data_IF_115954935694
#
_entry.id   IF_115954935694
#
_cell.length_a   1.000
_cell.length_b   1.000
_cell.length_c   1.000
_cell.angle_alpha   90.00
_cell.angle_beta   90.00
_cell.angle_gamma   90.00
#
_symmetry.space_group_name_H-M   'P 1'
#
loop_
_entity.id
_entity.type
_entity.pdbx_description
1 polymer ?
#
# COMPACT_ATOMS: atom_id res chain seq x y z
N UNK A 1 43.90 42.05 -9.94
CA UNK A 1 44.27 41.45 -10.87
C UNK A 1 43.12 40.38 -11.18
N UNK A 2 42.62 40.47 -12.37
CA UNK A 2 41.38 39.73 -12.73
C UNK A 2 41.52 38.41 -12.77
N UNK A 3 40.88 37.38 -11.99
CA UNK A 3 40.32 36.11 -12.46
C UNK A 3 39.25 35.94 -13.39
N UNK A 4 39.25 35.54 -14.52
CA UNK A 4 37.86 34.85 -15.56
C UNK A 4 36.95 34.29 -15.17
N UNK A 5 35.93 34.15 -15.05
CA UNK A 5 35.36 32.36 -15.68
C UNK A 5 35.52 32.46 -16.56
N UNK A 6 35.48 30.70 -15.97
CA UNK A 6 35.34 29.70 -16.79
C UNK A 6 34.31 28.90 -16.54
N UNK A 7 32.80 28.67 -16.74
CA UNK A 7 31.77 27.94 -16.53
C UNK A 7 32.43 26.99 -17.71
N UNK A 8 31.94 25.55 -17.25
CA UNK A 8 32.13 24.14 -17.73
C UNK A 8 31.39 22.80 -16.92
N UNK A 9 30.36 22.34 -17.73
CA UNK A 9 29.68 21.52 -17.02
C UNK A 9 30.33 20.00 -16.69
N UNK A 10 30.13 19.66 -15.52
CA UNK A 10 30.36 18.27 -14.93
C UNK A 10 28.79 17.73 -14.78
N UNK A 11 29.02 16.40 -15.83
CA UNK A 11 27.37 15.09 -15.92
C UNK A 11 28.26 14.10 -14.96
N UNK A 12 27.35 14.05 -13.88
CA UNK A 12 27.13 12.91 -13.18
C UNK A 12 28.41 12.40 -12.47
N UNK A 13 28.48 11.14 -11.27
CA UNK A 13 29.19 10.29 -10.58
C UNK A 13 29.16 9.03 -11.17
N UNK A 14 29.94 8.07 -11.00
CA UNK A 14 30.28 6.70 -11.15
C UNK A 14 31.44 6.37 -10.33
N UNK A 15 31.22 5.09 -9.50
CA UNK A 15 31.48 4.19 -8.58
C UNK A 15 32.99 3.64 -9.08
N UNK A 16 33.32 4.24 -10.60
CA UNK A 16 34.32 4.12 -11.30
C UNK A 16 34.65 4.87 -12.02
N UNK A 17 35.95 5.26 -11.40
CA UNK A 17 36.58 6.58 -12.03
C UNK A 17 36.30 7.83 -12.75
N UNK A 18 36.46 9.19 -12.67
CA UNK A 18 35.78 9.96 -12.86
C UNK A 18 36.44 11.58 -12.66
N UNK A 19 37.83 11.85 -12.67
CA UNK A 19 38.32 12.86 -13.02
C UNK A 19 38.52 13.64 -11.51
N UNK A 20 39.91 14.24 -11.01
CA UNK A 20 40.84 14.72 -10.49
C UNK A 20 41.68 15.80 -10.64
N UNK A 21 41.79 17.28 -10.53
CA UNK A 21 42.65 17.58 -11.49
C UNK A 21 43.82 18.17 -9.77
N UNK A 22 44.52 17.39 -10.01
CA UNK A 22 45.74 18.05 -9.60
C UNK A 22 46.68 19.16 -10.20
N UNK A 23 46.83 20.46 -9.70
CA UNK A 23 47.53 21.52 -9.79
C UNK A 23 48.29 21.92 -8.74
N UNK A 24 49.65 21.79 -8.70
CA UNK A 24 50.23 23.30 -9.26
C UNK A 24 51.52 22.86 -9.94
N UNK A 25 51.51 23.90 -10.85
CA UNK A 25 53.08 24.57 -11.54
C UNK A 25 54.37 23.38 -11.66
N UNK A 26 54.50 22.95 -12.33
CA UNK A 26 55.19 21.83 -13.11
C UNK A 26 54.73 20.57 -13.87
N UNK A 27 54.93 20.46 -14.75
CA UNK A 27 55.01 19.19 -15.63
C UNK A 27 55.03 18.48 -15.18
N UNK A 28 54.80 16.97 -15.41
CA UNK A 28 55.40 15.61 -15.15
C UNK A 28 53.71 15.09 -13.58
N UNK A 29 53.27 14.60 -14.64
CA UNK A 29 52.17 13.40 -14.01
C UNK A 29 51.98 12.12 -14.62
N UNK A 30 52.77 12.43 -15.82
CA UNK A 30 52.80 10.64 -16.54
C UNK A 30 53.67 10.12 -15.78
N UNK A 31 53.51 8.81 -15.11
CA UNK A 31 54.09 7.89 -14.25
C UNK A 31 54.37 7.07 -15.37
N UNK A 32 54.21 7.04 -16.91
CA UNK A 32 54.79 5.61 -18.34
C UNK A 32 55.87 5.81 -17.55
N UNK A 33 56.41 4.48 -16.98
CA UNK A 33 57.40 3.75 -16.90
C UNK A 33 59.38 3.92 -17.01
N UNK A 34 59.20 5.71 -16.90
CA UNK A 34 60.48 6.21 -16.95
C UNK A 34 61.13 6.39 -15.66
N UNK A 35 60.46 6.08 -14.50
CA UNK A 35 60.96 6.13 -12.97
C UNK A 35 60.86 4.51 -12.12
N UNK A 36 60.60 3.88 -12.63
CA UNK A 36 60.53 2.27 -12.46
C UNK A 36 61.95 2.00 -12.63
N UNK A 37 63.09 2.00 -11.62
CA UNK A 37 64.23 0.91 -11.59
C UNK A 37 64.14 -0.29 -12.13
N UNK A 38 64.34 -1.16 -13.30
CA UNK A 38 64.08 -2.06 -13.37
C UNK A 38 62.68 -2.80 -13.84
N UNK A 39 61.97 -2.04 -14.30
CA UNK A 39 59.76 -2.05 -14.18
C UNK A 39 59.71 -2.85 -13.26
N UNK A 40 59.84 -2.65 -11.97
CA UNK A 40 59.24 -3.09 -10.78
C UNK A 40 58.81 -1.56 -10.02
N UNK A 41 57.01 -1.88 -10.59
CA UNK A 41 56.41 -0.65 -9.61
C UNK A 41 56.19 -0.39 -8.67
N UNK A 42 56.69 -1.08 -7.49
CA UNK A 42 57.18 -1.24 -6.21
C UNK A 42 58.33 -0.55 -5.88
N UNK A 43 59.51 0.27 -6.60
CA UNK A 43 59.99 0.86 -6.37
C UNK A 43 60.02 2.00 -7.32
N UNK A 44 59.22 2.69 -7.39
CA UNK A 44 58.62 3.66 -7.91
C UNK A 44 59.15 5.35 -6.76
N UNK A 45 60.09 6.22 -7.15
CA UNK A 45 60.23 6.68 -6.08
C UNK A 45 58.89 8.00 -5.79
N UNK A 46 58.07 7.57 -6.45
CA UNK A 46 57.00 8.27 -5.82
C UNK A 46 56.03 8.00 -4.87
N UNK A 47 56.32 6.55 -4.81
CA UNK A 47 55.55 5.28 -4.08
C UNK A 47 56.17 6.21 -2.64
N UNK A 48 55.30 6.32 -1.78
CA UNK A 48 55.27 6.76 -0.42
C UNK A 48 55.35 8.27 -0.08
N UNK A 49 55.35 9.20 -0.82
CA UNK A 49 55.17 10.73 -0.84
C UNK A 49 53.75 10.72 -1.01
N UNK A 50 53.28 12.13 -0.15
CA UNK A 50 51.85 12.50 -0.15
C UNK A 50 51.48 13.70 -1.12
N UNK A 51 50.56 13.70 -1.48
CA UNK A 51 49.81 14.24 -2.73
C UNK A 51 48.58 14.97 -1.80
N UNK A 52 48.14 15.87 -2.31
CA UNK A 52 47.02 16.66 -2.32
C UNK A 52 46.02 16.66 -3.03
N UNK A 53 44.58 15.74 -2.74
CA UNK A 53 43.63 15.30 -3.88
C UNK A 53 42.61 16.71 -3.43
N UNK A 54 41.89 17.47 -4.31
CA UNK A 54 40.92 17.87 -4.34
C UNK A 54 39.54 18.28 -5.46
N UNK A 55 38.36 18.20 -4.74
CA UNK A 55 37.33 17.91 -5.63
C UNK A 55 36.00 18.72 -5.06
N UNK A 56 35.23 19.23 -5.55
CA UNK A 56 34.50 20.03 -5.13
C UNK A 56 34.49 20.56 -4.11
N UNK A 57 35.16 21.51 -4.14
CA UNK A 57 35.92 22.41 -3.06
C UNK A 57 36.47 21.82 -1.83
N UNK A 58 36.68 20.57 -1.55
CA UNK A 58 36.76 19.49 -0.69
C UNK A 58 38.70 19.28 -1.17
N UNK A 59 39.14 18.72 0.08
CA UNK A 59 40.49 18.50 -0.10
C UNK A 59 41.12 16.90 1.04
N UNK A 60 41.64 15.96 0.32
CA UNK A 60 42.06 15.38 1.41
C UNK A 60 43.71 15.21 0.88
N UNK A 61 44.26 14.95 2.00
CA UNK A 61 45.87 14.14 1.67
C UNK A 61 45.97 12.69 1.67
N UNK A 62 46.70 11.94 0.48
CA UNK A 62 46.64 10.97 0.86
C UNK A 62 47.88 10.86 0.34
N UNK A 63 48.46 9.21 0.37
CA UNK A 63 50.13 8.14 0.44
C UNK A 63 49.89 7.91 -0.90
N UNK A 64 50.63 7.88 -1.59
CA UNK A 64 51.11 7.17 -2.84
C UNK A 64 51.61 5.96 -2.97
N UNK A 65 50.91 4.84 -3.60
CA UNK A 65 50.56 3.45 -3.00
C UNK A 65 51.73 2.70 -4.14
N UNK A 66 50.94 2.88 -5.01
CA UNK A 66 51.18 2.20 -6.40
C UNK A 66 50.49 3.05 -7.86
N UNK A 67 50.77 2.01 -8.72
CA UNK A 67 50.35 2.73 -10.27
C UNK A 67 48.62 1.80 -10.40
N UNK A 68 48.02 2.11 -10.92
CA UNK A 68 46.88 1.38 -11.28
C UNK A 68 46.82 1.51 -12.98
N UNK A 69 47.01 -0.08 -13.37
CA UNK A 69 47.35 0.25 -14.43
C UNK A 69 46.28 -0.22 -16.12
N UNK A 70 45.18 -0.44 -15.29
CA UNK A 70 44.02 -0.08 -15.63
C UNK A 70 43.08 1.29 -15.70
N UNK A 71 44.26 2.32 -15.22
CA UNK A 71 43.41 3.86 -15.14
C UNK A 71 44.00 4.71 -16.20
N UNK A 72 43.31 5.68 -16.41
CA UNK A 72 43.37 6.59 -17.71
C UNK A 72 44.87 7.46 -17.34
N UNK A 73 45.09 7.93 -18.18
CA UNK A 73 46.42 8.79 -17.70
C UNK A 73 46.53 9.94 -16.59
N UNK A 74 45.38 10.42 -17.12
CA UNK A 74 44.91 11.47 -16.00
C UNK A 74 43.36 11.01 -14.95
N UNK A 75 43.89 9.66 -14.54
CA UNK A 75 42.98 9.31 -13.30
C UNK A 75 44.19 9.29 -12.12
N UNK A 76 42.86 8.79 -11.07
CA UNK A 76 44.07 8.63 -9.83
C UNK A 76 42.68 7.84 -8.70
N UNK A 77 43.51 6.27 -8.42
CA UNK A 77 42.31 5.80 -8.23
C UNK A 77 42.67 5.75 -6.38
N UNK A 78 41.47 6.20 -5.56
CA UNK A 78 41.76 6.35 -3.75
C UNK A 78 41.24 5.26 -3.45
N UNK A 79 41.78 5.13 -2.70
CA UNK A 79 41.44 3.95 -1.23
C UNK A 79 39.63 5.10 -0.96
N UNK A 80 38.62 3.97 -0.90
CA UNK A 80 37.57 4.20 -0.61
C UNK A 80 37.28 5.44 0.37
N UNK A 81 38.52 5.56 1.69
CA UNK A 81 38.08 6.23 2.91
C UNK A 81 38.59 7.34 2.36
N UNK A 82 39.72 7.39 1.81
CA UNK A 82 40.23 9.05 0.86
C UNK A 82 38.81 9.45 -0.06
N UNK A 83 38.42 8.92 -1.22
CA UNK A 83 37.40 9.21 -1.69
C UNK A 83 36.57 9.64 -1.25
N UNK A 84 35.23 8.65 0.05
CA UNK A 84 34.51 9.42 0.53
C UNK A 84 34.94 10.68 1.06
N UNK A 85 35.71 11.19 1.86
CA UNK A 85 36.07 12.53 2.12
C UNK A 85 36.07 13.99 1.29
N UNK A 86 35.90 13.46 -0.17
CA UNK A 86 35.89 13.79 -1.24
C UNK A 86 34.98 14.27 -1.81
N UNK A 87 33.73 13.21 -1.51
CA UNK A 87 32.19 13.38 -2.32
C UNK A 87 31.57 14.43 -1.34
N UNK A 88 30.34 14.88 -1.72
CA UNK A 88 29.25 15.30 -0.76
C UNK A 88 28.57 13.86 -0.50
N UNK A 89 28.43 13.37 0.67
CA UNK A 89 27.53 12.59 1.11
C UNK A 89 25.98 13.93 1.07
N UNK A 90 25.58 13.44 -0.01
CA UNK A 90 24.46 13.94 0.09
C UNK A 90 23.80 12.66 0.51
N UNK A 91 22.99 12.75 1.79
CA UNK A 91 22.58 12.11 2.76
C UNK A 91 21.51 11.94 2.13
N UNK A 92 21.21 10.59 0.91
CA UNK A 92 20.33 9.72 0.75
C UNK A 92 19.37 9.59 2.09
N UNK A 93 18.43 10.52 2.35
CA UNK A 93 17.35 10.24 2.99
C UNK A 93 16.80 8.40 3.13
N UNK A 94 17.20 7.82 3.90
CA UNK A 94 16.60 6.58 3.93
C UNK A 94 14.97 6.84 3.77
N UNK A 95 14.75 7.38 3.06
CA UNK A 95 13.16 7.57 3.08
C UNK A 95 12.45 5.97 3.55
N UNK A 96 11.82 5.73 4.49
CA UNK A 96 10.96 4.49 4.53
C UNK A 96 10.22 4.70 3.98
N UNK A 97 9.88 3.40 2.96
CA UNK A 97 8.36 3.54 2.36
C UNK A 97 7.65 3.28 3.41
N UNK A 98 7.22 4.92 4.15
CA UNK A 98 6.14 4.59 4.78
C UNK A 98 4.72 4.68 4.20
N UNK A 99 4.20 2.81 4.09
CA UNK A 99 3.25 2.87 4.04
C UNK A 99 1.99 3.52 4.42
N UNK A 100 1.45 4.62 3.91
CA UNK A 100 0.59 4.97 5.02
C UNK A 100 -0.57 4.57 5.32
N UNK A 101 -0.65 4.13 6.79
CA UNK A 101 -1.94 3.27 7.63
C UNK A 101 -2.99 3.51 6.50
N UNK A 102 -3.63 2.56 6.26
CA UNK A 102 -5.23 2.03 5.39
C UNK A 102 -6.21 3.28 5.89
N UNK A 103 -6.88 4.06 5.72
CA UNK A 103 -8.19 4.53 6.26
C UNK A 103 -8.91 3.71 6.04
N UNK A 104 -9.55 3.24 6.88
CA UNK A 104 -10.70 2.39 7.14
C UNK A 104 -12.02 2.96 6.58
N UNK A 105 -12.96 2.31 5.96
CA UNK A 105 -13.88 2.64 5.32
C UNK A 105 -15.45 2.75 6.00
N UNK A 106 -15.65 4.19 6.14
CA UNK A 106 -16.78 4.75 6.79
C UNK A 106 -17.99 3.69 7.31
N UNK A 107 -18.47 3.40 8.21
CA UNK A 107 -19.79 2.77 8.60
C UNK A 107 -21.16 3.83 8.64
N UNK A 108 -22.02 3.91 7.49
CA UNK A 108 -23.47 4.37 7.99
C UNK A 108 -24.63 3.50 7.92
N UNK A 109 -25.39 3.80 9.13
CA UNK A 109 -26.59 3.21 9.47
C UNK A 109 -27.37 3.39 8.50
N UNK A 110 -28.22 2.05 8.10
CA UNK A 110 -28.87 2.28 6.98
C UNK A 110 -30.02 1.85 7.69
N UNK A 111 -30.34 0.47 8.70
CA UNK A 111 -31.90 0.19 9.26
C UNK A 111 -31.14 -1.22 10.44
N UNK A 112 -32.53 -0.96 11.41
CA UNK A 112 -32.62 -2.12 12.59
C UNK A 112 -33.39 -3.10 12.52
N UNK A 113 -33.67 -4.12 12.25
CA UNK A 113 -34.55 -4.91 11.43
C UNK A 113 -34.30 -6.18 12.97
N UNK A 114 -35.82 -6.46 13.25
CA UNK A 114 -36.19 -7.89 13.47
C UNK A 114 -36.65 -9.14 13.19
N UNK A 115 -35.86 -9.54 13.38
CA UNK A 115 -36.59 -11.22 12.14
C UNK A 115 -36.90 -11.98 13.54
N UNK A 116 -38.34 -12.48 12.62
CA UNK A 116 -39.12 -13.21 13.76
C UNK A 116 -39.15 -14.54 12.80
N UNK A 117 -39.10 -15.92 13.66
CA UNK A 117 -38.59 -17.17 13.16
C UNK A 117 -40.12 -18.14 13.39
N UNK A 118 -40.04 -19.10 12.19
CA UNK A 118 -41.14 -19.84 13.03
C UNK A 118 -40.39 -21.32 13.50
N UNK A 119 -41.51 -22.48 13.65
CA UNK A 119 -40.78 -23.26 14.41
C UNK A 119 -39.70 -24.11 13.88
N UNK A 120 -38.28 -24.03 14.52
CA UNK A 120 -36.94 -24.80 13.77
C UNK A 120 -37.65 -26.14 13.36
N UNK A 121 -36.61 -26.92 12.27
CA UNK A 121 -36.51 -27.83 11.93
C UNK A 121 -35.40 -28.33 12.05
N UNK A 122 -35.15 -29.41 13.14
CA UNK A 122 -33.73 -29.99 13.79
C UNK A 122 -33.37 -30.81 12.82
N UNK A 123 -32.17 -30.77 12.23
CA UNK A 123 -30.78 -31.80 11.83
C UNK A 123 -30.33 -32.66 12.75
N UNK A 124 -30.23 -31.67 13.82
CA UNK A 124 -28.83 -32.57 14.78
C UNK A 124 -27.89 -32.27 14.43
N UNK A 125 -26.73 -33.16 15.34
CA UNK A 125 -25.54 -33.58 15.57
C UNK A 125 -25.07 -33.63 13.70
N UNK A 126 -23.82 -32.71 13.06
CA UNK A 126 -23.37 -33.01 11.86
C UNK A 126 -21.86 -33.02 11.94
N UNK A 127 -21.17 -33.66 11.10
CA UNK A 127 -19.63 -33.69 11.70
C UNK A 127 -18.55 -32.34 12.01
N UNK A 128 -19.39 -31.13 11.81
CA UNK A 128 -19.17 -29.86 12.47
C UNK A 128 -19.81 -29.15 12.89
N UNK A 129 -20.58 -29.96 13.57
CA UNK A 129 -21.35 -28.87 14.92
C UNK A 129 -22.82 -29.51 15.14
N UNK A 130 -23.92 -28.85 14.90
CA UNK A 130 -25.12 -29.20 15.12
C UNK A 130 -25.67 -28.03 14.40
N UNK A 131 -26.85 -28.68 13.44
CA UNK A 131 -27.65 -27.78 12.65
C UNK A 131 -29.01 -27.78 12.68
N UNK A 132 -30.07 -26.76 12.57
CA UNK A 132 -30.99 -26.40 12.64
C UNK A 132 -31.29 -25.75 11.19
N UNK A 133 -32.38 -25.84 10.53
CA UNK A 133 -33.14 -24.87 9.40
C UNK A 133 -34.04 -23.91 10.20
N UNK A 134 -33.89 -22.66 10.19
CA UNK A 134 -34.58 -21.85 11.06
C UNK A 134 -35.33 -21.19 9.86
N UNK A 135 -36.60 -20.86 9.82
CA UNK A 135 -37.41 -20.35 9.20
C UNK A 135 -38.23 -19.35 9.13
N UNK A 136 -37.47 -18.30 8.56
CA UNK A 136 -37.85 -17.13 8.53
C UNK A 136 -38.93 -16.03 8.08
N UNK A 137 -40.41 -16.36 9.05
CA UNK A 137 -41.32 -16.08 8.87
C UNK A 137 -42.26 -14.56 8.68
N UNK A 138 -40.93 -13.46 9.05
CA UNK A 138 -41.45 -12.00 9.16
C UNK A 138 -40.65 -11.28 9.99
N UNK A 139 -41.01 -10.13 10.42
CA UNK A 139 -40.53 -9.20 10.92
C UNK A 139 -40.09 -7.78 10.37
N UNK A 140 -39.99 -6.63 10.86
CA UNK A 140 -40.04 -5.52 10.91
C UNK A 140 -38.57 -4.75 10.29
N UNK A 141 -38.77 -3.58 9.82
CA UNK A 141 -37.43 -3.10 9.60
C UNK A 141 -37.40 -1.69 9.61
N UNK A 142 -36.52 -0.86 9.98
CA UNK A 142 -36.53 0.51 10.33
C UNK A 142 -35.37 1.56 10.48
N UNK A 143 -35.54 2.29 9.35
CA UNK A 143 -34.09 3.21 9.16
C UNK A 143 -34.75 4.49 8.62
N UNK A 144 -33.71 5.18 8.21
CA UNK A 144 -33.70 6.75 7.67
C UNK A 144 -33.48 6.13 6.29
N UNK A 145 -33.88 5.37 5.37
CA UNK A 145 -33.49 5.28 4.17
C UNK A 145 -34.63 3.96 3.83
N UNK A 146 -34.39 2.55 4.58
CA UNK A 146 -35.38 1.79 4.13
C UNK A 146 -36.39 1.30 5.38
N UNK A 147 -37.37 1.55 5.18
CA UNK A 147 -38.61 0.80 5.96
C UNK A 147 -39.59 -0.30 5.63
N UNK A 148 -39.52 -0.97 6.09
CA UNK A 148 -40.60 -2.08 5.37
C UNK A 148 -40.71 -3.28 6.59
N UNK A 149 -41.10 -4.88 5.82
CA UNK A 149 -41.51 -5.86 7.03
C UNK A 149 -40.47 -6.83 5.79
N UNK A 150 -40.59 -8.05 6.80
CA UNK A 150 -39.44 -8.94 6.43
C UNK A 150 -40.48 -9.90 5.71
N UNK A 151 -40.51 -10.54 4.37
CA UNK A 151 -41.40 -11.91 4.04
C UNK A 151 -40.41 -12.96 4.69
N UNK A 152 -40.40 -14.00 3.60
CA UNK A 152 -39.92 -15.68 3.33
C UNK A 152 -38.59 -15.57 3.40
N UNK A 153 -37.98 -16.52 4.83
CA UNK A 153 -36.59 -17.00 4.31
C UNK A 153 -36.07 -17.66 4.88
N UNK A 154 -34.92 -18.36 5.11
CA UNK A 154 -34.50 -19.54 5.18
C UNK A 154 -32.74 -18.82 6.01
N UNK A 155 -33.11 -19.62 7.62
CA UNK A 155 -31.21 -19.60 7.74
C UNK A 155 -31.06 -20.92 8.05
N UNK A 156 -29.96 -21.41 7.37
CA UNK A 156 -29.36 -22.45 7.13
C UNK A 156 -27.98 -22.77 8.05
N UNK A 157 -27.95 -21.62 9.54
CA UNK A 157 -26.39 -21.63 9.96
C UNK A 157 -26.13 -22.63 10.60
N UNK A 158 -24.65 -22.97 10.96
CA UNK A 158 -24.18 -23.88 11.30
C UNK A 158 -23.81 -23.23 12.91
N UNK A 159 -24.01 -24.17 14.40
CA UNK A 159 -23.58 -24.23 15.55
C UNK A 159 -22.17 -24.80 15.55
N UNK A 160 -21.29 -24.56 15.84
CA UNK A 160 -20.31 -25.04 15.81
C UNK A 160 -19.74 -25.65 17.16
N UNK A 161 -18.66 -26.49 17.51
CA UNK A 161 -18.60 -27.63 18.59
C UNK A 161 -18.12 -26.42 19.93
N UNK A 162 -17.75 -25.13 19.38
CA UNK A 162 -17.29 -24.19 20.93
C UNK A 162 -18.49 -23.28 21.15
N UNK A 163 -19.89 -23.75 20.23
CA UNK A 163 -21.20 -22.60 20.64
C UNK A 163 -21.36 -21.74 19.53
N UNK A 164 -20.35 -21.41 18.41
CA UNK A 164 -20.75 -19.93 17.77
C UNK A 164 -21.49 -20.95 16.37
N UNK A 165 -22.53 -19.43 16.63
CA UNK A 165 -23.69 -19.49 15.59
C UNK A 165 -23.19 -18.69 14.12
N UNK A 166 -23.00 -19.93 13.05
CA UNK A 166 -22.76 -19.17 11.91
C UNK A 166 -24.22 -18.84 10.88
N UNK A 167 -24.59 -17.99 10.96
CA UNK A 167 -25.68 -17.44 9.82
C UNK A 167 -25.53 -17.47 8.78
N UNK A 168 -26.42 -17.90 7.97
CA UNK A 168 -25.91 -18.31 6.00
C UNK A 168 -27.63 -18.45 5.65
N UNK A 169 -28.38 -17.13 5.75
CA UNK A 169 -29.28 -16.72 5.17
C UNK A 169 -29.87 -15.85 4.12
N UNK A 170 -30.97 -16.53 3.76
CA UNK A 170 -31.73 -15.75 2.65
C UNK A 170 -32.87 -15.27 2.90
N UNK A 171 -33.30 -13.94 2.55
CA UNK A 171 -34.83 -13.76 2.89
C UNK A 171 -35.30 -12.64 2.13
N UNK A 172 -36.79 -12.11 2.03
CA UNK A 172 -37.18 -10.94 1.19
C UNK A 172 -37.32 -9.76 2.57
N UNK A 173 -36.98 -8.51 1.91
CA UNK A 173 -37.57 -7.33 2.75
C UNK A 173 -38.32 -6.77 1.60
N UNK A 174 -39.49 -6.28 2.41
CA UNK A 174 -40.53 -5.63 1.24
C UNK A 174 -41.06 -4.40 1.65
N UNK A 175 -40.41 -3.36 1.17
CA UNK A 175 -40.46 -1.87 1.95
C UNK A 175 -41.62 -1.38 1.67
N UNK A 176 -41.88 -0.23 2.43
CA UNK A 176 -43.49 0.43 2.86
C UNK A 176 -43.62 1.20 1.37
N UNK A 177 -42.58 1.36 0.17
CA UNK A 177 -42.99 1.72 -0.72
C UNK A 177 -43.09 1.11 -1.82
N UNK A 178 -43.24 -0.30 -1.53
CA UNK A 178 -43.20 -0.86 -2.78
C UNK A 178 -42.21 -1.87 -3.47
N UNK A 179 -41.30 -1.79 -2.71
CA UNK A 179 -39.63 -2.55 -3.18
C UNK A 179 -39.73 -3.65 -2.33
N UNK A 180 -39.62 -4.94 -3.87
CA UNK A 180 -38.56 -6.54 -2.83
C UNK A 180 -37.56 -6.14 -3.40
N UNK A 181 -36.74 -6.25 -1.91
CA UNK A 181 -35.01 -6.60 -1.62
C UNK A 181 -34.63 -7.76 -1.17
N UNK A 182 -34.08 -8.94 -2.23
CA UNK A 182 -33.43 -10.02 -1.92
C UNK A 182 -32.04 -9.83 -0.70
N UNK A 183 -32.03 -10.27 0.54
CA UNK A 183 -31.25 -10.07 1.37
C UNK A 183 -30.38 -11.61 1.55
N UNK A 184 -29.47 -11.61 1.28
CA UNK A 184 -27.97 -12.35 1.41
C UNK A 184 -27.17 -12.20 2.84
N UNK A 185 -27.44 -13.03 4.02
CA UNK A 185 -26.65 -12.76 4.83
C UNK A 185 -25.57 -13.41 5.42
N UNK A 186 -24.54 -13.41 5.56
CA UNK A 186 -23.46 -14.80 5.91
C UNK A 186 -22.41 -14.40 7.20
N UNK A 187 -22.25 -15.05 8.05
CA UNK A 187 -21.16 -14.43 9.04
C UNK A 187 -20.96 -15.35 10.45
N UNK A 188 -20.41 -15.23 11.43
CA UNK A 188 -19.88 -15.63 12.73
C UNK A 188 -20.99 -14.95 13.76
N UNK A 189 -21.48 -15.43 14.66
CA UNK A 189 -22.60 -14.36 15.58
C UNK A 189 -21.60 -13.56 16.67
N UNK A 190 -21.78 -12.45 16.95
CA UNK A 190 -22.98 -11.74 16.78
C UNK A 190 -22.73 -10.63 15.39
N UNK A 191 -21.70 -10.98 14.67
CA UNK A 191 -21.56 -10.46 13.48
C UNK A 191 -21.66 -10.86 12.07
N UNK A 192 -21.88 -10.45 10.64
CA UNK A 192 -22.59 -10.63 9.70
C UNK A 192 -22.50 -9.82 8.62
N UNK A 193 -22.06 -9.54 7.49
CA UNK A 193 -22.12 -9.30 6.35
C UNK A 193 -23.18 -9.62 5.41
N UNK A 194 -23.94 -8.60 4.81
CA UNK A 194 -25.16 -8.92 3.88
C UNK A 194 -24.81 -7.99 2.83
N UNK A 195 -25.40 -8.80 1.76
CA UNK A 195 -25.44 -8.27 0.17
C UNK A 195 -27.03 -8.23 0.23
N UNK A 196 -27.40 -7.68 -1.02
CA UNK A 196 -28.64 -7.14 -1.33
C UNK A 196 -29.18 -7.63 -2.71
N UNK A 197 -30.17 -7.87 -3.60
CA UNK A 197 -30.53 -8.00 -4.90
C UNK A 197 -31.68 -7.01 -4.80
N UNK A 198 -32.28 -6.32 -5.86
CA UNK A 198 -33.42 -5.93 -6.27
C UNK A 198 -33.67 -4.95 -7.59
N UNK A 199 -34.42 -5.32 -8.30
CA UNK A 199 -35.44 -4.60 -9.39
C UNK A 199 -35.40 -3.25 -9.07
N UNK A 200 -36.21 -2.90 -8.19
CA UNK A 200 -36.03 -1.69 -8.07
C UNK A 200 -35.38 -0.47 -8.95
N UNK A 201 -35.66 0.64 -9.26
CA UNK A 201 -34.56 1.40 -9.61
C UNK A 201 -34.83 2.59 -8.71
N UNK A 202 -35.47 2.50 -7.57
CA UNK A 202 -35.35 3.50 -6.45
C UNK A 202 -34.03 3.10 -5.47
N UNK A 203 -34.29 1.39 -5.18
CA UNK A 203 -33.10 0.56 -4.36
C UNK A 203 -32.35 0.77 -5.32
N UNK A 204 -31.55 0.58 -6.10
CA UNK A 204 -30.66 -0.16 -7.19
C UNK A 204 -29.74 0.42 -6.66
N UNK A 205 -28.87 1.10 -5.94
CA UNK A 205 -27.96 1.43 -5.05
C UNK A 205 -27.40 0.39 -4.08
N UNK A 206 -28.24 -0.55 -3.74
CA UNK A 206 -28.26 -1.71 -2.59
C UNK A 206 -27.50 -2.58 -3.30
N UNK A 207 -27.27 -3.08 -4.98
CA UNK A 207 -26.74 -4.06 -5.61
C UNK A 207 -25.58 -3.90 -6.06
N UNK A 208 -24.63 -2.81 -5.45
CA UNK A 208 -23.25 -2.38 -5.24
C UNK A 208 -23.35 -1.87 -3.89
N UNK A 209 -23.85 -2.46 -2.90
CA UNK A 209 -23.56 -1.74 -1.49
C UNK A 209 -23.28 -3.35 -0.76
N UNK A 210 -21.97 -3.21 -0.16
CA UNK A 210 -21.83 -4.05 1.31
C UNK A 210 -21.83 -3.61 2.50
N UNK A 211 -22.75 -4.29 3.18
CA UNK A 211 -23.31 -4.05 4.99
C UNK A 211 -22.85 -5.22 5.77
N UNK A 212 -22.38 -4.49 7.07
CA UNK A 212 -22.35 -4.79 8.21
C UNK A 212 -23.27 -5.08 9.15
N UNK A 213 -23.42 -6.20 9.55
CA UNK A 213 -24.53 -6.24 10.92
C UNK A 213 -23.94 -6.56 11.79
N UNK A 214 -24.82 -6.33 13.23
CA UNK A 214 -24.26 -7.04 14.36
C UNK A 214 -25.40 -6.99 15.33
N UNK A 215 -25.56 -7.97 16.72
CA UNK A 215 -26.56 -7.73 16.90
C UNK A 215 -26.85 -9.44 17.62
N UNK A 216 -28.28 -9.91 17.93
CA UNK A 216 -28.21 -11.10 18.49
C UNK A 216 -29.86 -11.34 18.71
N UNK A 217 -29.92 -12.45 19.74
CA UNK A 217 -31.15 -13.01 20.27
C UNK A 217 -32.04 -11.54 20.84
N UNK A 218 -33.51 -11.45 20.94
CA UNK A 218 -34.04 -10.27 21.80
C UNK A 218 -34.84 -11.13 22.82
N UNK A 219 -35.40 -10.39 23.53
CA UNK A 219 -36.12 -10.82 24.63
C UNK A 219 -37.64 -11.88 24.32
N UNK A 220 -37.81 -11.96 23.08
CA UNK A 220 -38.87 -12.71 22.56
C UNK A 220 -37.97 -14.16 22.06
N UNK A 221 -36.86 -14.36 22.34
CA UNK A 221 -35.84 -15.71 21.47
C UNK A 221 -35.90 -15.19 20.02
N UNK A 222 -36.79 -14.30 19.10
CA UNK A 222 -36.13 -13.74 17.77
C UNK A 222 -34.96 -13.08 18.01
N UNK A 223 -34.44 -12.97 16.62
CA UNK A 223 -33.29 -11.91 16.33
C UNK A 223 -33.00 -10.37 15.82
N UNK A 224 -32.47 -10.05 16.79
CA UNK A 224 -32.80 -8.45 16.40
C UNK A 224 -30.60 -7.66 15.70
N UNK A 225 -30.84 -7.20 14.45
CA UNK A 225 -29.70 -6.57 14.37
C UNK A 225 -29.62 -4.93 13.56
N UNK A 226 -28.39 -4.44 13.92
CA UNK A 226 -28.05 -3.21 13.00
C UNK A 226 -27.17 -3.37 11.90
N UNK A 227 -27.78 -2.40 11.19
CA UNK A 227 -27.33 -2.86 9.77
C UNK A 227 -26.78 -1.57 9.60
N UNK A 228 -25.05 -1.45 8.57
CA UNK A 228 -24.42 -0.23 8.48
C UNK A 228 -24.40 -0.52 7.11
N UNK A 229 -24.24 0.56 6.29
CA UNK A 229 -23.18 0.20 4.58
C UNK A 229 -21.62 0.78 5.08
N UNK A 230 -21.16 -0.24 4.36
CA UNK A 230 -19.71 -0.60 4.33
C UNK A 230 -19.44 0.56 2.93
N UNK A 231 -19.12 2.21 2.99
CA UNK A 231 -18.62 2.41 2.06
C UNK A 231 -17.25 2.69 2.05
N UNK A 232 -16.75 2.53 0.89
CA UNK A 232 -15.14 3.27 0.08
C UNK A 232 -15.82 4.73 -0.20
N UNK A 233 -14.74 5.17 0.54
CA UNK A 233 -13.98 6.51 0.01
C UNK A 233 -13.38 6.38 -0.93
N UNK A 234 -14.17 6.44 -2.29
CA UNK A 234 -13.31 6.75 -3.51
C UNK A 234 -13.32 8.36 -3.61
N UNK A 235 -12.12 8.96 -3.44
CA UNK A 235 -12.10 10.60 -3.82
C UNK A 235 -13.03 10.60 -5.26
N UNK A 236 -13.91 10.73 -5.61
CA UNK A 236 -14.94 10.74 -7.21
C UNK A 236 -13.55 11.30 -7.46
N UNK A 237 -12.87 10.33 -8.50
CA UNK A 237 -12.69 11.24 -9.14
C UNK A 237 -13.55 11.07 -10.43
N UNK A 238 -14.20 12.61 -10.44
CA UNK A 238 -15.11 12.77 -11.40
C UNK A 238 -14.34 12.50 -12.91
N UNK A 239 -15.08 11.68 -13.07
CA UNK A 239 -14.78 11.38 -14.79
C UNK A 239 -15.13 12.75 -15.05
N UNK A 240 -13.85 13.50 -15.66
CA UNK A 240 -13.52 14.65 -16.46
C UNK A 240 -14.14 13.74 -17.72
N UNK A 241 -15.01 14.12 -17.85
CA UNK A 241 -15.57 14.08 -19.64
C UNK A 241 -15.33 14.88 -20.32
N UNK A 242 -13.74 14.60 -20.97
CA UNK A 242 -12.69 15.29 -21.68
C UNK A 242 -14.41 15.08 -22.64
N UNK A 243 -15.26 16.53 -22.78
CA UNK A 243 -15.80 16.67 -24.07
C UNK A 243 -15.12 17.19 -25.24
N UNK A 244 -14.41 16.54 -25.69
CA UNK A 244 -13.70 17.10 -27.12
C UNK A 244 -14.73 17.65 -28.13
N UNK A 245 -14.84 18.89 -28.15
CA UNK A 245 -15.58 19.40 -29.93
C UNK A 245 -14.57 19.15 -30.32
N UNK A 246 -14.82 18.52 -31.26
CA UNK A 246 -14.43 18.87 -33.10
C UNK A 246 -14.72 19.92 -33.65
N UNK A 247 -13.66 21.18 -33.15
CA UNK A 247 -13.95 22.66 -34.19
C UNK A 247 -13.82 21.94 -35.33
N UNK A 248 -14.97 21.78 -36.53
CA UNK A 248 -14.92 22.49 -37.79
C UNK A 248 -16.05 22.66 -38.22
#
# INVERSE_FOLDING_TARGET
MSWLSATTFCKSLSRSCRSFTVCPNSNVLDPSDASTPNGNPNNNPLCGRSIRVSHEGKSVTVQVVDRCAACGTHDLDLSPVAFQSLTLLTTLLLSPFAVADPAPPPLTYLYSVNLTFAAPVSIGSVPYGSRDLLTISGGNVVGPKINGKIGTGLDWGLTDRAGIFSPDALYTLHTNDNATILVFEKGHAPNVHILFETASEKYAWLNSAVAYATGGPNADGDIALDVWQVRFIYPLITYLTYFCFPRF
#
